data_IF_904661603825
#
_entry.id   IF_904661603825
#
_cell.length_a   1.000
_cell.length_b   1.000
_cell.length_c   1.000
_cell.angle_alpha   90.00
_cell.angle_beta   90.00
_cell.angle_gamma   90.00
#
_symmetry.space_group_name_H-M   'P 1'
#
loop_
_entity.id
_entity.type
_entity.pdbx_description
1 polymer ?
#
# COMPACT_ATOMS: atom_id res chain seq x y z
N UNK A 1 38.83 4.26 -13.00
CA UNK A 1 39.58 4.80 -12.06
C UNK A 1 39.33 4.00 -10.72
N UNK A 2 40.83 3.40 -10.57
CA UNK A 2 41.34 2.61 -9.16
C UNK A 2 40.22 2.85 -7.78
N UNK A 3 39.33 2.05 -7.35
CA UNK A 3 38.60 2.18 -6.08
C UNK A 3 40.02 2.41 -5.21
N UNK A 4 40.39 3.51 -4.80
CA UNK A 4 41.22 3.28 -3.18
C UNK A 4 40.31 2.80 -2.01
N UNK A 5 40.28 1.32 -1.95
CA UNK A 5 39.18 0.69 -1.17
C UNK A 5 39.94 1.58 0.49
N UNK A 6 39.42 1.53 1.56
CA UNK A 6 40.37 2.20 2.54
C UNK A 6 40.22 0.94 2.88
N UNK A 7 41.03 0.82 4.43
CA UNK A 7 40.84 -0.37 5.29
C UNK A 7 39.33 -0.90 6.05
N UNK A 8 39.01 0.33 6.66
CA UNK A 8 38.03 -0.02 7.03
C UNK A 8 36.46 -0.70 6.54
N UNK A 9 36.66 -0.11 4.82
CA UNK A 9 35.55 -0.56 3.63
C UNK A 9 36.30 -2.05 3.68
N UNK A 10 37.51 -2.50 3.49
CA UNK A 10 37.91 -4.16 3.63
C UNK A 10 37.50 -5.05 4.69
N UNK A 11 37.55 -4.92 5.99
CA UNK A 11 36.99 -4.82 6.88
C UNK A 11 35.51 -5.30 7.36
N UNK A 12 34.86 -4.33 6.81
CA UNK A 12 33.19 -4.45 6.50
C UNK A 12 32.81 -5.29 5.87
N UNK A 13 33.55 -5.49 4.44
CA UNK A 13 33.36 -6.57 3.35
C UNK A 13 33.82 -7.81 3.95
N UNK A 14 34.55 -7.99 4.80
CA UNK A 14 35.56 -9.80 5.14
C UNK A 14 34.22 -9.83 6.71
N UNK A 15 33.61 -8.53 7.20
CA UNK A 15 33.14 -9.05 8.38
C UNK A 15 31.94 -10.08 8.27
N UNK A 16 31.35 -9.92 7.38
CA UNK A 16 29.83 -10.47 6.71
C UNK A 16 28.79 -10.70 7.79
N UNK A 17 28.82 -9.31 8.45
CA UNK A 17 27.73 -8.88 9.47
C UNK A 17 26.36 -8.69 8.39
N UNK A 18 25.42 -9.61 8.38
CA UNK A 18 23.96 -9.34 7.73
C UNK A 18 23.15 -8.51 8.55
N UNK A 19 22.53 -7.49 8.47
CA UNK A 19 21.64 -7.09 9.34
C UNK A 19 20.79 -7.45 8.48
N UNK A 20 19.19 -7.56 9.50
CA UNK A 20 17.76 -7.68 8.80
C UNK A 20 17.58 -6.56 7.80
N UNK A 21 18.38 -5.37 8.38
CA UNK A 21 17.55 -3.97 7.37
C UNK A 21 18.41 -4.07 6.05
N UNK A 22 20.00 -4.75 5.79
CA UNK A 22 20.53 -4.83 4.48
C UNK A 22 19.30 -6.21 3.73
N UNK A 23 19.10 -7.38 5.01
CA UNK A 23 18.55 -8.12 4.11
C UNK A 23 17.44 -7.47 3.52
N UNK A 24 16.42 -6.78 4.60
CA UNK A 24 15.47 -6.37 3.97
C UNK A 24 15.34 -5.61 2.46
N UNK A 25 16.75 -4.64 2.58
CA UNK A 25 16.65 -3.82 1.57
C UNK A 25 17.23 -5.00 0.19
N UNK A 26 18.22 -5.65 0.18
CA UNK A 26 18.71 -6.36 -0.82
C UNK A 26 17.29 -6.99 -1.84
N UNK A 27 16.17 -7.64 -0.60
CA UNK A 27 15.02 -8.20 -1.19
C UNK A 27 13.86 -7.22 -1.86
N UNK A 28 14.68 -5.83 -1.45
CA UNK A 28 13.62 -4.61 -2.31
C UNK A 28 14.42 -4.38 -3.75
N UNK A 29 15.61 -4.55 -3.54
CA UNK A 29 16.47 -4.34 -4.79
C UNK A 29 15.86 -5.53 -5.91
N UNK A 30 15.42 -6.89 -5.26
CA UNK A 30 15.04 -7.91 -6.37
C UNK A 30 13.74 -7.83 -6.87
N UNK A 31 13.00 -7.23 -6.23
CA UNK A 31 11.55 -7.26 -6.37
C UNK A 31 10.85 -6.41 -7.14
N UNK A 32 11.76 -4.97 -7.10
CA UNK A 32 11.45 -3.62 -7.21
C UNK A 32 11.53 -3.53 -8.86
N UNK A 33 10.74 -3.79 -10.00
CA UNK A 33 10.85 -3.36 -11.19
C UNK A 33 11.73 -2.37 -11.66
N UNK A 34 12.78 -1.92 -10.91
CA UNK A 34 13.53 -0.50 -11.46
C UNK A 34 13.11 0.33 -12.98
N UNK A 35 13.76 -0.69 -13.81
CA UNK A 35 13.78 -0.03 -15.24
C UNK A 35 12.39 0.12 -15.80
N UNK A 36 11.38 -0.65 -15.58
CA UNK A 36 10.07 -0.09 -15.60
C UNK A 36 9.35 1.32 -15.02
N UNK A 37 9.94 1.30 -13.92
CA UNK A 37 9.16 2.50 -12.77
C UNK A 37 10.00 3.84 -13.30
N UNK A 38 11.40 3.63 -13.72
CA UNK A 38 12.08 4.45 -14.01
C UNK A 38 11.65 5.32 -15.35
N UNK A 39 10.87 4.19 -16.39
CA UNK A 39 10.88 4.54 -17.81
C UNK A 39 9.24 4.83 -17.64
N UNK A 40 8.38 4.82 -16.53
CA UNK A 40 7.15 5.47 -16.47
C UNK A 40 7.27 6.63 -16.06
N UNK A 41 8.08 7.26 -14.76
CA UNK A 41 8.68 8.60 -14.71
C UNK A 41 9.47 9.30 -15.01
N UNK A 42 10.08 8.94 -16.48
CA UNK A 42 11.28 9.54 -17.01
C UNK A 42 10.53 10.85 -17.96
N UNK A 43 9.67 10.46 -18.67
CA UNK A 43 8.65 11.48 -19.70
C UNK A 43 8.15 12.55 -18.22
N UNK A 44 8.03 12.56 -17.27
CA UNK A 44 7.94 13.49 -16.66
C UNK A 44 8.86 14.17 -15.68
N UNK A 45 10.15 13.51 -15.99
CA UNK A 45 11.36 14.14 -14.95
C UNK A 45 11.91 15.12 -15.23
N UNK A 46 12.62 15.92 -14.82
CA UNK A 46 13.12 17.51 -15.02
C UNK A 46 14.28 17.44 -16.22
N UNK A 47 14.16 17.63 -16.94
CA UNK A 47 15.08 17.65 -17.99
C UNK A 47 16.44 18.26 -18.03
N UNK A 48 16.41 19.37 -17.28
CA UNK A 48 17.54 19.94 -16.56
C UNK A 48 18.17 21.43 -17.67
N UNK A 49 17.23 21.57 -18.17
CA UNK A 49 17.33 22.30 -19.50
C UNK A 49 17.49 24.24 -19.07
N UNK A 50 17.24 24.13 -17.40
CA UNK A 50 17.31 25.77 -16.71
C UNK A 50 17.90 25.40 -15.45
N UNK A 51 19.46 26.05 -14.98
CA UNK A 51 19.27 26.08 -13.70
C UNK A 51 20.16 25.08 -13.56
N UNK A 52 20.10 24.42 -12.13
CA UNK A 52 21.00 23.10 -11.34
C UNK A 52 20.58 21.82 -12.44
N UNK A 53 21.83 21.06 -12.88
CA UNK A 53 21.37 19.79 -12.80
C UNK A 53 20.27 19.13 -12.24
N UNK A 54 19.61 18.29 -12.85
CA UNK A 54 18.97 17.57 -11.40
C UNK A 54 18.90 15.95 -11.31
N UNK A 55 19.13 15.88 -9.90
CA UNK A 55 19.56 14.10 -8.99
C UNK A 55 19.30 13.11 -10.41
N UNK A 56 20.00 12.33 -9.92
CA UNK A 56 19.31 10.94 -11.10
C UNK A 56 18.38 10.11 -10.66
N UNK A 57 17.55 9.86 -11.54
CA UNK A 57 16.32 9.63 -11.66
C UNK A 57 16.43 8.35 -10.44
N UNK A 58 17.05 7.46 -10.73
CA UNK A 58 17.26 6.28 -10.21
C UNK A 58 17.20 6.58 -8.42
N UNK A 59 18.12 7.62 -8.37
CA UNK A 59 18.87 8.19 -6.96
C UNK A 59 17.35 8.56 -6.06
N UNK A 60 16.69 9.25 -7.29
CA UNK A 60 15.86 9.89 -6.23
C UNK A 60 14.44 8.68 -6.42
N UNK A 61 14.41 7.51 -7.38
CA UNK A 61 13.21 6.94 -7.20
C UNK A 61 14.13 5.92 -5.61
N UNK A 62 15.45 5.33 -5.31
CA UNK A 62 15.53 4.76 -4.31
C UNK A 62 15.56 5.32 -3.24
N UNK A 63 15.10 6.78 -3.01
CA UNK A 63 15.49 7.86 -1.82
C UNK A 63 13.65 7.57 -1.35
N UNK A 64 12.86 7.98 -2.47
CA UNK A 64 11.84 7.77 -2.36
C UNK A 64 11.05 6.22 -1.64
N UNK A 65 11.85 4.99 -2.07
CA UNK A 65 11.41 3.97 -1.90
C UNK A 65 11.56 3.70 -0.80
N UNK A 66 12.66 4.58 0.18
CA UNK A 66 13.54 4.51 1.53
C UNK A 66 12.32 5.12 2.71
N UNK A 67 12.20 6.18 1.95
CA UNK A 67 10.91 6.82 2.92
C UNK A 67 9.33 6.31 3.08
N UNK A 68 8.99 5.60 1.63
CA UNK A 68 7.45 4.71 1.79
C UNK A 68 8.01 3.92 2.90
N UNK A 69 8.85 2.72 2.74
CA UNK A 69 9.59 1.81 3.24
C UNK A 69 9.38 1.35 4.94
N UNK A 70 10.35 3.02 5.34
CA UNK A 70 10.51 3.03 6.42
C UNK A 70 9.20 4.07 7.24
N UNK A 71 8.49 4.96 6.71
CA UNK A 71 7.58 5.82 7.14
C UNK A 71 8.20 7.28 7.64
N UNK A 72 9.74 7.91 6.53
CA UNK A 72 10.20 8.47 6.83
C UNK A 72 9.50 9.80 6.75
N UNK A 73 9.45 11.37 7.08
CA UNK A 73 9.69 12.68 6.48
C UNK A 73 10.82 12.77 5.58
N UNK A 74 10.35 14.01 4.68
CA UNK A 74 11.82 14.45 3.87
C UNK A 74 12.94 14.78 4.55
N UNK A 75 13.01 15.73 5.47
CA UNK A 75 14.29 15.42 6.20
C UNK A 75 14.70 14.71 6.93
N UNK A 76 13.89 13.73 7.43
CA UNK A 76 14.38 12.53 8.09
C UNK A 76 14.79 11.13 7.10
N UNK A 77 13.94 10.97 6.13
CA UNK A 77 14.65 10.71 4.86
C UNK A 77 16.65 10.94 4.70
N UNK A 78 16.39 12.09 4.49
CA UNK A 78 17.70 12.61 4.05
C UNK A 78 19.15 12.37 5.27
N UNK A 79 18.58 13.19 6.10
CA UNK A 79 19.16 12.22 7.76
C UNK A 79 19.45 11.07 7.90
N UNK A 80 18.52 10.02 7.56
CA UNK A 80 18.71 8.68 7.78
C UNK A 80 19.88 8.36 6.67
N UNK A 81 19.38 8.18 5.41
CA UNK A 81 20.35 7.98 3.96
C UNK A 81 22.24 8.42 5.14
N UNK A 82 22.01 9.70 5.14
CA UNK A 82 23.07 9.91 5.73
C UNK A 82 23.94 9.06 6.81
N UNK A 83 23.34 8.86 7.59
CA UNK A 83 23.85 8.44 9.48
C UNK A 83 23.81 6.63 8.96
N UNK A 84 22.98 6.00 8.12
CA UNK A 84 22.61 4.57 7.58
C UNK A 84 23.41 4.45 6.38
N UNK A 85 24.84 3.48 6.90
CA UNK A 85 25.47 2.50 5.85
C UNK A 85 24.45 2.19 4.54
N UNK A 86 23.61 1.05 5.40
CA UNK A 86 22.89 -0.13 4.17
C UNK A 86 21.37 0.74 3.52
N UNK A 87 21.59 2.23 3.87
CA UNK A 87 20.45 3.38 3.01
C UNK A 87 21.63 3.47 2.39
N UNK A 88 22.98 3.88 2.54
CA UNK A 88 23.89 4.89 1.42
C UNK A 88 24.19 3.86 0.58
N UNK A 89 24.31 2.71 1.07
CA UNK A 89 24.92 1.24 -0.50
C UNK A 89 23.47 1.02 -0.93
N UNK A 90 22.66 1.22 -0.39
CA UNK A 90 21.15 1.29 -0.90
C UNK A 90 21.01 2.44 -2.27
N UNK A 91 21.32 2.76 -1.99
CA UNK A 91 20.88 4.70 -2.34
C UNK A 91 22.00 4.45 -3.56
N UNK A 92 23.37 3.92 -3.70
CA UNK A 92 24.74 3.65 -4.08
C UNK A 92 24.97 5.21 -3.90
N UNK A 93 24.97 5.81 -3.16
CA UNK A 93 25.77 7.25 -2.33
C UNK A 93 26.63 6.52 -1.71
N UNK A 94 28.56 7.26 -1.95
CA UNK A 94 29.46 7.42 -1.31
C UNK A 94 29.73 8.57 -0.20
N UNK A 95 28.74 9.87 -0.48
CA UNK A 95 28.99 11.02 0.27
C UNK A 95 27.94 11.55 0.23
N UNK A 96 27.96 12.38 1.70
CA UNK A 96 26.23 13.23 2.04
C UNK A 96 25.75 14.09 0.97
N UNK A 97 27.03 14.85 0.29
CA UNK A 97 26.91 15.91 -0.83
C UNK A 97 26.30 15.40 -2.05
N UNK A 98 25.80 14.13 -2.44
CA UNK A 98 25.04 13.45 -3.35
C UNK A 98 23.92 13.27 -3.15
N UNK A 99 23.76 13.09 -1.37
CA UNK A 99 22.54 13.28 -1.34
C UNK A 99 21.15 14.60 -1.33
N UNK A 100 20.20 14.32 -1.96
CA UNK A 100 19.19 15.79 -2.17
C UNK A 100 18.48 16.06 -0.56
N UNK A 101 18.69 17.34 -0.80
CA UNK A 101 18.02 17.92 0.31
C UNK A 101 16.52 17.20 0.75
N UNK A 102 15.62 17.79 1.51
CA UNK A 102 14.01 17.28 1.89
C UNK A 102 13.18 18.21 1.25
N UNK A 103 13.69 19.22 0.61
CA UNK A 103 12.61 20.22 -0.44
C UNK A 103 12.92 19.74 -1.52
N UNK A 104 13.94 18.54 -1.98
CA UNK A 104 14.02 18.07 -3.59
C UNK A 104 13.32 17.14 -3.39
N UNK A 105 13.45 15.88 -2.69
CA UNK A 105 12.39 14.99 -2.33
C UNK A 105 11.12 15.56 -1.87
N UNK A 106 10.54 16.69 -1.26
CA UNK A 106 9.08 16.72 -1.13
C UNK A 106 8.69 17.40 -3.02
N UNK A 107 9.63 18.06 -3.58
CA UNK A 107 9.38 18.26 -5.56
C UNK A 107 9.25 17.26 -5.62
N UNK A 108 10.03 15.81 -6.15
CA UNK A 108 9.81 14.73 -6.42
C UNK A 108 8.76 13.99 -6.36
N UNK A 109 8.29 13.54 -4.94
CA UNK A 109 6.61 13.48 -4.58
C UNK A 109 5.55 14.08 -5.10
N UNK A 110 6.05 15.57 -4.79
CA UNK A 110 4.52 16.21 -5.67
C UNK A 110 4.59 16.18 -7.16
N UNK A 111 6.05 15.90 -7.95
CA UNK A 111 5.64 15.76 -9.43
C UNK A 111 5.23 14.04 -9.29
N UNK A 112 5.58 13.23 -8.88
CA UNK A 112 4.86 11.56 -8.65
C UNK A 112 3.05 12.05 -8.37
N UNK A 113 2.75 12.86 -7.39
CA UNK A 113 1.43 12.95 -7.61
C UNK A 113 0.85 13.58 -8.53
N UNK A 114 1.15 14.81 -9.12
CA UNK A 114 0.51 15.56 -9.88
C UNK A 114 0.40 14.95 -11.13
N UNK A 115 1.24 13.88 -11.61
CA UNK A 115 1.33 13.20 -12.74
C UNK A 115 1.06 11.39 -12.61
N UNK A 116 -0.03 11.64 -11.14
CA UNK A 116 -0.36 10.13 -10.98
C UNK A 116 -0.36 8.97 -11.66
N UNK A 117 1.55 9.10 -11.16
CA UNK A 117 1.88 8.31 -11.28
C UNK A 117 2.32 7.05 -10.12
N UNK A 118 2.14 7.07 -8.94
CA UNK A 118 1.96 6.03 -7.63
C UNK A 118 0.47 4.97 -8.64
N UNK A 119 -0.95 5.63 -8.85
CA UNK A 119 -1.30 5.12 -9.14
C UNK A 119 -1.30 4.00 -10.72
N UNK A 120 -0.39 4.74 -11.82
CA UNK A 120 0.32 3.41 -12.55
C UNK A 120 1.12 3.00 -11.89
N UNK A 121 2.01 2.81 -11.22
CA UNK A 121 3.28 2.28 -10.34
C UNK A 121 2.23 0.87 -10.33
N UNK A 122 1.12 1.28 -9.58
CA UNK A 122 0.25 0.14 -8.70
C UNK A 122 -0.25 -0.78 -10.28
N UNK A 123 -0.93 -0.22 -10.95
CA UNK A 123 -1.34 -1.14 -11.79
C UNK A 123 -0.48 -1.92 -12.29
N UNK A 124 0.81 -1.52 -12.71
CA UNK A 124 1.96 -1.97 -13.24
C UNK A 124 2.19 -3.16 -12.53
N UNK A 125 2.35 -2.97 -11.53
CA UNK A 125 2.32 -4.85 -10.44
C UNK A 125 1.09 -5.22 -10.54
N UNK A 126 0.01 -4.52 -10.50
CA UNK A 126 -1.06 -5.88 -10.35
C UNK A 126 -1.58 -6.74 -11.78
N UNK A 127 -0.49 -5.77 -12.85
CA UNK A 127 -0.81 -6.07 -14.00
C UNK A 127 0.23 -7.45 -14.42
N UNK A 128 1.85 -7.24 -14.11
CA UNK A 128 2.51 -7.53 -13.74
C UNK A 128 2.16 -9.29 -12.82
N UNK A 129 1.50 -8.95 -12.01
CA UNK A 129 1.09 -10.48 -10.88
C UNK A 129 0.07 -10.93 -11.33
N UNK A 130 -1.02 -10.51 -12.19
CA UNK A 130 -1.74 -10.97 -13.15
C UNK A 130 -1.15 -11.83 -14.52
N UNK A 131 -0.38 -11.62 -14.95
CA UNK A 131 0.47 -12.22 -16.23
C UNK A 131 1.01 -13.40 -15.54
N UNK A 132 1.56 -13.44 -14.70
CA UNK A 132 2.00 -14.40 -13.50
C UNK A 132 1.04 -15.51 -13.23
N UNK A 133 -0.19 -15.03 -13.43
CA UNK A 133 -1.26 -16.06 -12.57
C UNK A 133 -1.28 -15.92 -11.12
N UNK A 134 -0.56 -15.08 -10.61
CA UNK A 134 -0.84 -14.63 -9.46
C UNK A 134 -1.89 -13.71 -8.53
N UNK A 135 -2.56 -12.98 -9.16
CA UNK A 135 -3.89 -13.02 -8.86
C UNK A 135 -5.09 -13.16 -10.39
N UNK A 136 -6.08 -13.93 -10.09
CA UNK A 136 -7.15 -14.63 -10.52
C UNK A 136 -8.09 -13.56 -11.18
N UNK A 137 -8.40 -12.65 -10.34
CA UNK A 137 -9.76 -11.86 -9.98
C UNK A 137 -11.16 -12.08 -10.17
N UNK A 138 -10.99 -14.02 -9.91
CA UNK A 138 -12.73 -14.83 -9.57
C UNK A 138 -13.02 -14.56 -8.60
N UNK A 139 -12.21 -14.44 -7.47
CA UNK A 139 -13.00 -13.77 -6.29
C UNK A 139 -12.26 -12.91 -5.74
N UNK A 140 -13.31 -11.97 -4.82
CA UNK A 140 -12.95 -10.70 -4.34
C UNK A 140 -12.93 -10.22 -2.80
N UNK A 141 -12.29 -10.63 -2.03
CA UNK A 141 -12.45 -9.90 -0.66
C UNK A 141 -12.39 -8.57 -0.30
N UNK A 142 -13.58 -7.65 0.13
CA UNK A 142 -13.13 -6.23 0.14
C UNK A 142 -13.23 -6.10 1.69
N UNK A 143 -12.18 -5.06 2.01
CA UNK A 143 -12.06 -4.59 3.19
C UNK A 143 -11.77 -3.26 3.32
N UNK A 144 -11.59 -2.96 4.40
CA UNK A 144 -11.14 -1.33 4.75
C UNK A 144 -10.07 -1.12 5.43
N UNK A 145 -9.49 -0.18 6.15
CA UNK A 145 -8.72 0.29 7.32
C UNK A 145 -8.66 1.64 7.84
N UNK A 146 -8.04 1.92 8.92
CA UNK A 146 -8.27 3.93 9.11
C UNK A 146 -7.09 3.61 8.94
N UNK A 147 -6.81 5.20 8.71
CA UNK A 147 -5.60 5.94 8.57
C UNK A 147 -5.67 6.62 9.17
N UNK A 148 -5.00 6.76 10.26
CA UNK A 148 -5.25 7.89 11.66
C UNK A 148 -4.42 9.73 10.94
N UNK A 149 -4.96 10.58 11.08
CA UNK A 149 -4.57 12.11 10.85
C UNK A 149 -4.22 12.94 11.74
N UNK A 150 -3.76 13.86 11.80
CA UNK A 150 -2.67 14.55 13.26
C UNK A 150 -3.90 15.38 13.37
N UNK A 151 -4.68 15.45 14.66
CA UNK A 151 -5.46 16.34 15.25
C UNK A 151 -5.65 17.40 15.84
N UNK A 152 -3.95 17.98 15.69
CA UNK A 152 -3.56 18.83 16.08
C UNK A 152 -3.69 20.22 15.04
N UNK A 153 -3.82 21.56 15.57
CA UNK A 153 -3.71 22.82 15.28
C UNK A 153 -2.61 24.17 15.65
N UNK A 154 -1.72 22.66 16.12
CA UNK A 154 -0.59 23.20 15.96
C UNK A 154 0.38 23.06 14.52
N UNK A 155 -0.34 24.03 14.13
CA UNK A 155 0.56 23.93 12.38
C UNK A 155 0.22 25.49 12.22
N UNK A 156 1.78 26.07 11.36
CA UNK A 156 1.35 26.97 10.74
C UNK A 156 -0.22 27.64 10.20
N UNK A 157 -1.04 26.84 9.83
CA UNK A 157 -2.35 27.24 8.94
C UNK A 157 -3.53 26.98 9.97
N UNK A 158 -2.66 26.57 11.78
CA UNK A 158 -4.05 26.45 12.34
C UNK A 158 -5.08 25.77 12.27
N UNK A 159 -5.09 24.51 11.40
CA UNK A 159 -6.51 24.08 10.53
C UNK A 159 -5.56 22.55 10.53
N UNK A 160 -7.02 21.68 11.19
CA UNK A 160 -6.74 20.31 10.23
C UNK A 160 -6.53 20.18 9.23
N UNK A 161 -6.54 18.66 8.81
CA UNK A 161 -6.70 18.41 7.17
C UNK A 161 -8.23 18.31 6.86
N UNK A 162 -8.72 19.28 5.63
CA UNK A 162 -9.73 19.47 5.67
C UNK A 162 -10.79 18.37 4.97
N UNK A 163 -9.44 17.36 4.36
CA UNK A 163 -10.26 16.33 3.45
C UNK A 163 -10.51 14.92 4.71
N UNK A 164 -9.79 15.33 5.61
CA UNK A 164 -10.13 14.09 6.61
C UNK A 164 -11.45 14.29 7.41
N UNK A 165 -11.92 13.26 7.59
CA UNK A 165 -13.18 13.04 8.94
C UNK A 165 -13.03 12.05 10.13
N UNK A 166 -14.22 12.30 10.88
CA UNK A 166 -14.24 11.33 12.00
C UNK A 166 -15.07 10.06 11.66
N UNK A 167 -14.63 9.11 11.85
CA UNK A 167 -15.47 8.08 12.34
C UNK A 167 -14.92 6.91 13.10
N UNK A 168 -16.02 5.90 14.29
CA UNK A 168 -16.24 5.86 15.22
C UNK A 168 -15.88 4.23 14.83
N UNK A 169 -14.91 3.16 15.48
CA UNK A 169 -15.30 2.06 15.49
C UNK A 169 -15.01 1.50 16.95
N UNK A 170 -16.18 0.52 17.09
CA UNK A 170 -16.44 0.50 18.76
C UNK A 170 -16.37 1.74 19.63
N UNK A 171 -15.77 1.86 20.31
CA UNK A 171 -16.16 2.97 21.38
C UNK A 171 -15.18 4.16 21.32
N UNK A 172 -14.09 3.66 20.67
CA UNK A 172 -12.84 4.47 19.76
C UNK A 172 -13.26 5.68 18.55
N UNK A 173 -13.20 6.96 18.52
CA UNK A 173 -13.19 8.07 17.48
C UNK A 173 -12.05 7.79 16.90
N UNK A 174 -11.83 8.33 15.80
CA UNK A 174 -10.85 8.28 14.68
C UNK A 174 -11.02 9.41 13.81
N UNK A 175 -9.74 10.11 13.77
CA UNK A 175 -10.20 11.31 12.56
C UNK A 175 -9.05 11.02 11.31
N UNK A 176 -9.43 11.06 10.57
CA UNK A 176 -7.98 10.29 9.21
C UNK A 176 -8.99 10.13 7.80
N UNK A 177 -8.62 8.72 7.05
CA UNK A 177 -9.02 8.39 6.16
C UNK A 177 -9.17 7.00 6.16
N UNK A 178 -9.62 6.49 5.34
CA UNK A 178 -9.80 4.88 5.12
C UNK A 178 -9.36 4.58 3.76
N UNK A 179 -8.60 3.26 3.58
CA UNK A 179 -8.12 2.89 2.63
C UNK A 179 -8.75 1.45 2.46
N UNK A 180 -9.53 1.41 1.80
CA UNK A 180 -10.27 0.00 0.93
C UNK A 180 -9.90 -0.24 0.29
N UNK A 181 -9.76 -1.91 0.24
CA UNK A 181 -9.16 -2.47 -1.00
C UNK A 181 -9.75 -4.07 -1.37
N UNK A 182 -9.91 -4.39 -2.72
CA UNK A 182 -10.31 -5.71 -3.36
C UNK A 182 -8.96 -6.25 -3.24
N UNK A 183 -9.12 -7.36 -2.63
CA UNK A 183 -8.07 -8.68 -2.51
C UNK A 183 -8.06 -9.79 -3.14
N UNK A 184 -7.30 -10.44 -3.95
CA UNK A 184 -7.52 -11.52 -4.57
C UNK A 184 -7.93 -13.08 -3.96
N UNK A 185 -8.93 -13.44 -3.47
CA UNK A 185 -8.93 -14.55 -2.92
C UNK A 185 -8.20 -15.52 -2.47
N UNK A 186 -7.58 -15.53 -3.54
CA UNK A 186 -6.91 -17.31 -3.83
C UNK A 186 -5.23 -16.79 -3.23
N UNK A 187 -4.35 -15.77 -4.03
CA UNK A 187 -3.05 -15.14 -3.17
C UNK A 187 -3.05 -14.23 -2.48
N UNK A 188 -4.59 -13.55 -1.83
CA UNK A 188 -4.08 -12.39 -1.00
C UNK A 188 -3.31 -11.01 -1.31
N UNK A 189 -3.13 -11.30 -2.96
CA UNK A 189 -2.93 -9.77 -3.08
C UNK A 189 -3.59 -8.84 -3.34
N UNK A 190 -3.71 -7.55 -3.39
CA UNK A 190 -4.49 -6.55 -3.77
C UNK A 190 -4.37 -6.26 -4.95
N UNK A 191 -5.75 -6.19 -5.89
CA UNK A 191 -5.80 -5.85 -6.87
C UNK A 191 -6.37 -4.12 -7.00
N UNK A 192 -7.36 -3.84 -5.85
CA UNK A 192 -7.50 -2.58 -6.22
C UNK A 192 -7.21 -2.01 -4.95
N UNK A 193 -7.34 -0.15 -4.77
CA UNK A 193 -6.73 0.38 -3.96
C UNK A 193 -7.75 1.52 -4.03
N UNK A 194 -8.80 1.82 -3.14
CA UNK A 194 -8.99 3.63 -2.86
C UNK A 194 -9.29 4.29 -1.43
N UNK A 195 -8.59 5.24 -1.69
CA UNK A 195 -8.73 6.37 -0.54
C UNK A 195 -10.17 7.02 -0.15
N UNK A 196 -10.75 7.11 1.06
CA UNK A 196 -11.34 8.17 1.13
C UNK A 196 -11.62 8.68 2.41
N UNK A 197 -12.08 9.94 2.62
CA UNK A 197 -12.19 10.35 4.25
C UNK A 197 -13.19 9.14 5.04
N UNK A 198 -12.21 9.56 6.34
CA UNK A 198 -13.19 8.24 7.25
C UNK A 198 -14.55 7.70 7.24
N UNK A 199 -15.18 9.28 6.77
CA UNK A 199 -16.58 9.06 7.30
C UNK A 199 -17.79 8.33 6.14
N UNK A 200 -16.94 8.05 5.21
CA UNK A 200 -17.55 7.29 4.24
C UNK A 200 -17.57 5.67 4.45
N UNK A 201 -19.47 5.16 4.33
CA UNK A 201 -19.25 3.86 4.77
C UNK A 201 -18.90 3.14 3.90
N UNK A 202 -18.26 1.98 4.64
CA UNK A 202 -17.54 0.67 3.38
C UNK A 202 -18.50 0.24 2.30
N UNK A 203 -19.89 0.11 2.85
CA UNK A 203 -20.76 -0.40 1.90
C UNK A 203 -21.02 0.52 0.60
N UNK A 204 -20.80 1.98 0.55
CA UNK A 204 -20.91 2.79 -0.67
C UNK A 204 -19.74 2.63 -1.59
N UNK A 205 -18.38 1.63 -0.76
CA UNK A 205 -17.27 1.13 -1.92
C UNK A 205 -17.04 0.41 -2.44
N UNK A 206 -17.73 -1.04 -2.46
CA UNK A 206 -18.25 -1.96 -2.94
C UNK A 206 -17.82 -2.29 -4.21
N UNK A 207 -18.55 -1.67 -5.02
CA UNK A 207 -18.81 -1.48 -6.71
C UNK A 207 -17.23 -1.00 -6.93
N UNK A 208 -16.77 0.25 -6.21
CA UNK A 208 -15.13 0.26 -6.65
C UNK A 208 -14.57 -0.47 -6.38
N UNK A 209 -14.13 -1.52 -5.38
CA UNK A 209 -13.13 -2.25 -5.23
C UNK A 209 -13.60 -4.09 -6.20
N UNK A 210 -14.31 -3.25 -6.85
CA UNK A 210 -14.69 -5.07 -7.82
C UNK A 210 -13.81 -4.65 -9.34
N UNK A 211 -13.60 -5.63 -9.92
CA UNK A 211 -13.12 -5.38 -11.51
C UNK A 211 -14.46 -6.27 -12.29
N UNK A 212 -15.49 -6.40 -11.87
CA UNK A 212 -16.45 -7.09 -12.68
C UNK A 212 -16.14 -8.35 -13.23
N UNK A 213 -14.92 -9.08 -12.63
CA UNK A 213 -14.66 -10.34 -13.42
C UNK A 213 -14.93 -11.59 -12.28
N UNK A 214 -15.64 -11.32 -11.06
CA UNK A 214 -15.48 -11.70 -9.68
C UNK A 214 -16.53 -13.02 -9.97
N UNK A 215 -16.58 -14.02 -9.39
CA UNK A 215 -18.06 -15.07 -9.07
C UNK A 215 -18.31 -15.44 -7.70
N UNK A 216 -17.36 -14.79 -7.17
CA UNK A 216 -17.63 -14.62 -5.60
C UNK A 216 -17.17 -13.19 -4.98
N UNK A 217 -17.96 -12.47 -3.95
CA UNK A 217 -17.20 -11.19 -3.10
C UNK A 217 -17.66 -11.66 -1.58
N UNK A 218 -16.43 -11.42 -0.93
CA UNK A 218 -16.25 -11.78 0.27
C UNK A 218 -15.72 -10.13 1.56
N UNK A 219 -16.55 -10.70 1.74
CA UNK A 219 -17.13 -8.63 2.90
C UNK A 219 -17.31 -9.28 4.43
N UNK A 220 -16.89 -7.88 5.24
CA UNK A 220 -17.48 -8.05 6.50
C UNK A 220 -18.90 -7.51 6.80
N UNK A 221 -19.20 -7.41 7.79
CA UNK A 221 -20.55 -6.86 7.80
C UNK A 221 -21.15 -5.77 7.96
N UNK A 222 -20.17 -4.79 7.94
CA UNK A 222 -20.15 -3.52 6.74
C UNK A 222 -20.57 -3.45 5.68
N UNK A 223 -20.39 -3.90 4.80
CA UNK A 223 -20.61 -4.14 3.53
C UNK A 223 -22.26 -5.30 3.24
N UNK A 224 -22.60 -5.23 5.02
CA UNK A 224 -24.12 -5.98 4.54
C UNK A 224 -25.20 -4.53 3.43
N UNK A 225 -26.15 -5.41 2.32
CA UNK A 225 -26.59 -4.72 1.81
C UNK A 225 -26.05 -4.18 0.59
N UNK A 226 -24.84 -3.87 -0.03
CA UNK A 226 -23.96 -3.71 -0.90
C UNK A 226 -24.86 -4.35 -2.17
N UNK A 227 -25.15 -5.81 -2.00
CA UNK A 227 -25.90 -6.80 -3.30
C UNK A 227 -27.06 -5.68 -3.91
N UNK A 228 -27.95 -5.31 -2.93
CA UNK A 228 -28.76 -4.43 -3.11
C UNK A 228 -29.15 -2.88 -3.78
N UNK A 229 -27.97 -2.17 -3.70
CA UNK A 229 -28.05 -0.83 -4.05
C UNK A 229 -28.04 -0.80 -5.96
N UNK A 230 -28.15 0.22 -5.97
CA UNK A 230 -28.42 0.48 -7.66
C UNK A 230 -27.21 0.56 -8.46
N UNK A 231 -25.94 0.87 -7.64
CA UNK A 231 -24.37 0.40 -8.02
C UNK A 231 -23.85 -0.57 -7.83
N UNK A 232 -24.56 -2.16 -7.52
CA UNK A 232 -24.14 -3.05 -7.13
C UNK A 232 -23.64 -3.94 -8.77
N UNK A 233 -22.89 -4.37 -8.74
CA UNK A 233 -22.10 -5.33 -9.62
C UNK A 233 -22.67 -6.56 -9.33
N UNK A 234 -24.00 -7.04 -10.25
CA UNK A 234 -24.59 -8.32 -9.75
C UNK A 234 -23.73 -9.25 -10.77
N UNK A 235 -23.93 -9.35 -11.78
CA UNK A 235 -23.16 -9.80 -13.06
C UNK A 235 -21.82 -9.88 -13.17
N UNK A 236 -20.63 -10.91 -13.51
CA UNK A 236 -19.71 -10.80 -13.66
C UNK A 236 -19.69 -10.52 -15.65
N UNK A 237 -18.98 -9.79 -16.21
CA UNK A 237 -18.87 -9.64 -17.62
C UNK A 237 -18.67 -10.97 -18.36
N UNK A 238 -18.91 -12.15 -17.63
CA UNK A 238 -19.42 -13.68 -18.51
C UNK A 238 -20.95 -13.40 -18.17
N UNK A 239 -21.48 -12.57 -17.77
CA UNK A 239 -23.19 -12.82 -17.43
C UNK A 239 -23.31 -13.17 -16.05
N UNK A 240 -22.46 -14.08 -15.67
CA UNK A 240 -23.08 -15.10 -14.33
C UNK A 240 -22.68 -14.65 -13.09
N UNK A 241 -24.10 -14.47 -12.16
CA UNK A 241 -24.71 -14.06 -11.48
C UNK A 241 -23.53 -14.23 -10.03
N UNK A 242 -22.88 -12.66 -9.29
CA UNK A 242 -21.69 -12.72 -8.17
C UNK A 242 -22.56 -13.19 -6.91
N UNK A 243 -21.93 -14.05 -6.29
CA UNK A 243 -21.96 -14.78 -5.04
C UNK A 243 -21.66 -13.70 -3.98
N UNK A 244 -22.40 -13.15 -3.47
CA UNK A 244 -21.95 -11.94 -2.29
C UNK A 244 -22.05 -12.84 -0.78
N UNK A 245 -20.73 -13.06 -0.43
CA UNK A 245 -20.77 -14.05 0.67
C UNK A 245 -20.27 -13.05 1.96
N UNK A 246 -21.13 -12.53 2.28
CA UNK A 246 -21.17 -11.33 3.56
C UNK A 246 -21.44 -12.12 5.00
N UNK A 247 -20.16 -11.64 6.00
CA UNK A 247 -20.65 -11.61 7.18
C UNK A 247 -21.72 -11.49 8.05
N UNK A 248 -22.47 -12.09 8.94
CA UNK A 248 -23.66 -11.69 9.65
C UNK A 248 -23.10 -11.15 10.74
N UNK A 249 -23.89 -9.87 11.26
CA UNK A 249 -23.71 -8.93 12.21
C UNK A 249 -24.60 -10.71 13.03
N UNK A 250 -23.62 -10.99 14.24
CA UNK A 250 -24.10 -11.95 15.62
C UNK A 250 -25.54 -11.54 15.79
N UNK A 251 -26.44 -10.43 16.06
CA UNK A 251 -27.26 -10.07 16.77
C UNK A 251 -28.48 -10.26 15.67
N UNK A 252 -28.42 -10.81 14.72
CA UNK A 252 -29.29 -10.98 13.46
C UNK A 252 -29.35 -12.60 13.42
N UNK A 253 -29.13 -13.33 14.18
CA UNK A 253 -29.63 -14.65 14.13
C UNK A 253 -30.78 -15.30 14.73
N UNK A 254 -32.04 -15.49 14.26
CA UNK A 254 -33.16 -16.03 14.93
C UNK A 254 -33.81 -16.62 15.11
N UNK A 255 -32.63 -17.83 14.15
CA UNK A 255 -32.72 -18.54 14.73
C UNK A 255 -32.33 -19.96 16.04
N UNK A 256 -32.91 -20.59 16.36
CA UNK A 256 -32.33 -20.94 18.17
C UNK A 256 -32.38 -22.27 18.33
N UNK A 257 -32.61 -22.99 17.24
CA UNK A 257 -32.02 -24.60 17.28
C UNK A 257 -30.86 -24.68 17.16
N UNK A 258 -30.44 -25.63 17.89
CA UNK A 258 -28.85 -25.85 18.50
C UNK A 258 -28.17 -26.04 17.39
N UNK A 259 -29.05 -27.43 16.18
CA UNK A 259 -28.02 -27.83 14.96
C UNK A 259 -28.12 -26.60 13.74
N UNK A 260 -29.27 -25.47 13.67
CA UNK A 260 -28.70 -24.47 12.89
C UNK A 260 -27.88 -23.36 13.07
N UNK A 261 -27.68 -22.96 14.71
CA UNK A 261 -26.56 -22.29 14.84
C UNK A 261 -25.20 -22.91 15.03
N UNK A 262 -24.74 -24.51 14.54
CA UNK A 262 -23.68 -24.92 14.65
C UNK A 262 -23.44 -24.90 13.06
N UNK A 263 -24.45 -24.37 12.35
CA UNK A 263 -24.29 -24.57 10.82
C UNK A 263 -23.87 -23.39 10.87
N UNK A 264 -24.82 -22.16 11.25
CA UNK A 264 -24.22 -20.91 11.11
C UNK A 264 -23.07 -20.70 11.22
N UNK A 265 -22.50 -20.76 12.70
CA UNK A 265 -21.16 -20.71 12.95
C UNK A 265 -20.01 -21.32 12.16
N UNK A 266 -20.33 -22.53 11.44
CA UNK A 266 -19.30 -23.01 10.62
C UNK A 266 -19.21 -22.21 9.31
N UNK A 267 -20.48 -21.69 8.74
CA UNK A 267 -20.43 -21.22 7.46
C UNK A 267 -20.07 -19.39 7.59
N UNK A 268 -20.32 -19.01 8.83
CA UNK A 268 -19.53 -17.93 9.44
C UNK A 268 -18.11 -17.84 9.80
N UNK A 269 -17.59 -18.90 10.11
CA UNK A 269 -15.91 -19.00 10.24
C UNK A 269 -15.29 -19.82 8.67
N UNK A 270 -15.91 -20.45 8.13
CA UNK A 270 -15.41 -20.36 6.69
C UNK A 270 -15.06 -19.60 5.85
N UNK A 271 -15.96 -18.45 5.85
CA UNK A 271 -16.36 -16.97 5.04
C UNK A 271 -15.06 -16.01 5.62
N UNK A 272 -14.90 -16.17 7.34
CA UNK A 272 -13.59 -15.41 7.97
C UNK A 272 -12.47 -15.93 8.01
N UNK A 273 -12.34 -17.37 7.72
CA UNK A 273 -11.18 -17.82 7.22
C UNK A 273 -10.38 -17.22 5.64
N UNK A 274 -11.31 -17.22 4.66
CA UNK A 274 -10.64 -16.40 3.68
C UNK A 274 -10.87 -15.02 3.51
N UNK A 275 -11.10 -14.56 4.64
CA UNK A 275 -10.83 -12.95 5.03
C UNK A 275 -9.95 -12.67 5.64
N UNK A 276 -9.42 -13.44 6.12
CA UNK A 276 -8.26 -13.38 7.17
C UNK A 276 -6.99 -13.29 6.67
N UNK A 277 -7.17 -13.75 4.80
CA UNK A 277 -5.79 -13.55 4.08
C UNK A 277 -5.45 -11.07 3.88
N UNK A 278 -6.82 -10.94 4.25
CA UNK A 278 -6.83 -8.92 3.85
C UNK A 278 -5.91 -8.78 4.98
N UNK A 279 -5.79 -9.14 6.09
CA UNK A 279 -4.98 -9.06 6.97
C UNK A 279 -3.37 -9.10 7.12
N UNK A 280 -3.03 -10.40 6.17
CA UNK A 280 -1.74 -10.04 5.70
C UNK A 280 -1.04 -8.61 5.29
N UNK A 281 -1.67 -8.34 4.31
CA UNK A 281 -2.07 -7.05 3.58
C UNK A 281 -1.92 -5.97 4.36
N UNK A 282 -2.63 -5.97 5.22
CA UNK A 282 -2.69 -4.80 5.98
C UNK A 282 -1.44 -4.75 7.00
N UNK A 283 -1.03 -6.07 7.66
CA UNK A 283 -0.17 -6.04 7.97
C UNK A 283 1.28 -5.71 7.75
N UNK A 284 1.76 -5.87 6.61
CA UNK A 284 2.59 -5.02 6.03
C UNK A 284 2.41 -4.15 5.74
N UNK A 285 1.89 -3.41 5.30
CA UNK A 285 1.15 -2.07 4.79
C UNK A 285 1.53 -1.21 6.10
N UNK A 286 0.80 -1.84 7.71
CA UNK A 286 0.28 -0.95 8.61
C UNK A 286 1.63 -1.38 9.79
N UNK A 287 2.39 -3.05 9.55
CA UNK A 287 3.15 -3.18 10.72
C UNK A 287 4.77 -3.07 10.25
N UNK A 288 4.66 -3.89 9.08
CA UNK A 288 6.22 -3.88 8.32
C UNK A 288 6.51 -2.00 7.61
N UNK A 289 5.69 -1.82 7.20
CA UNK A 289 5.74 -0.50 6.25
C UNK A 289 5.53 0.71 7.28
N UNK A 290 4.58 0.45 8.12
CA UNK A 290 4.41 1.64 9.75
C UNK A 290 3.80 2.37 9.22
N UNK A 291 2.77 2.45 8.13
CA UNK A 291 1.80 3.32 7.63
C UNK A 291 0.32 3.15 8.27
N UNK A 292 0.56 3.62 9.64
CA UNK A 292 -0.65 3.95 10.64
C UNK A 292 -1.68 5.61 10.91
N UNK A 293 -0.26 6.13 10.20
CA UNK A 293 -0.35 7.68 10.25
C UNK A 293 -0.54 8.10 9.30
N UNK A 294 -0.88 9.49 8.86
CA UNK A 294 -0.74 10.34 7.67
C UNK A 294 0.41 11.21 8.18
N UNK A 295 1.38 11.64 7.07
CA UNK A 295 2.39 12.36 7.37
C UNK A 295 1.46 14.01 6.37
N UNK A 296 0.98 13.82 5.26
CA UNK A 296 0.45 14.76 4.67
C UNK A 296 -0.96 15.23 4.41
N UNK A 297 -1.23 16.24 4.38
CA UNK A 297 -2.45 16.52 4.01
C UNK A 297 -2.95 16.00 2.79
N UNK A 298 -4.37 16.32 2.51
CA UNK A 298 -5.27 16.18 1.26
C UNK A 298 -5.50 14.61 0.80
N UNK A 299 -6.48 14.13 0.61
CA UNK A 299 -7.15 13.16 -0.42
C UNK A 299 -6.33 12.74 -1.42
N UNK A 300 -5.81 13.64 -2.07
CA UNK A 300 -5.13 13.24 -3.32
C UNK A 300 -3.52 12.54 -3.02
N UNK A 301 -3.28 13.03 -1.77
CA UNK A 301 -1.75 12.82 -1.19
C UNK A 301 -2.06 11.33 -0.55
N UNK A 302 -3.02 11.04 -0.34
CA UNK A 302 -2.93 9.72 0.69
C UNK A 302 -3.63 9.06 -0.36
N UNK A 303 -4.12 8.95 -1.69
CA UNK A 303 -4.61 8.12 -2.63
C UNK A 303 -3.33 7.89 -2.92
N UNK A 304 -2.53 8.97 -3.24
CA UNK A 304 -1.17 8.36 -4.13
C UNK A 304 -0.12 7.24 -3.07
N UNK A 305 0.04 7.56 -1.82
CA UNK A 305 0.94 6.79 -0.87
C UNK A 305 -0.03 5.83 -0.92
N UNK A 306 -1.12 5.55 -0.75
CA UNK A 306 -1.68 4.06 -0.76
C UNK A 306 -1.92 3.39 -1.70
N UNK A 307 -1.68 3.75 -3.12
CA UNK A 307 -1.13 2.62 -4.04
C UNK A 307 0.36 2.71 -3.99
N UNK A 308 1.40 3.37 -3.59
CA UNK A 308 2.74 2.64 -3.41
C UNK A 308 2.75 1.70 -2.37
N UNK A 309 1.88 2.33 -1.70
CA UNK A 309 2.05 1.29 -0.09
C UNK A 309 1.80 0.19 -0.47
N UNK A 310 0.71 -0.51 -1.43
CA UNK A 310 -0.07 -1.55 -1.54
C UNK A 310 0.71 -1.80 -2.79
N UNK A 311 1.19 -1.31 -3.73
CA UNK A 311 2.59 -1.45 -4.61
C UNK A 311 3.52 -2.63 -3.93
N UNK A 312 4.29 -1.74 -3.04
CA UNK A 312 5.15 -2.54 -2.06
C UNK A 312 4.59 -3.67 -1.15
N UNK A 313 3.46 -3.79 -0.98
CA UNK A 313 2.89 -4.84 -0.57
C UNK A 313 2.55 -6.29 -1.12
N UNK A 314 2.02 -5.72 -2.43
CA UNK A 314 1.98 -7.37 -3.04
C UNK A 314 3.31 -7.48 -3.80
N UNK A 315 4.24 -6.75 -3.66
CA UNK A 315 5.89 -7.37 -4.56
C UNK A 315 6.33 -7.90 -2.90
N UNK A 316 6.16 -7.54 -1.95
CA UNK A 316 6.88 -8.53 -0.57
C UNK A 316 5.84 -9.46 -0.27
N UNK A 317 4.89 -9.55 -0.72
CA UNK A 317 3.80 -11.10 -0.28
C UNK A 317 4.22 -11.85 -1.54
N UNK A 318 3.92 -11.38 -2.28
CA UNK A 318 4.44 -12.30 -3.80
C UNK A 318 5.61 -12.89 -4.07
N UNK A 319 7.18 -12.40 -3.23
CA UNK A 319 7.74 -13.17 -3.19
C UNK A 319 8.22 -14.08 -1.61
N UNK A 320 7.11 -14.18 -1.49
CA UNK A 320 7.17 -15.51 -0.51
C UNK A 320 7.30 -16.80 -0.65
N UNK A 321 7.77 -17.95 -0.46
CA UNK A 321 7.92 -18.78 -1.24
C UNK A 321 6.57 -19.60 -1.60
N UNK A 322 5.37 -19.75 -1.05
CA UNK A 322 4.59 -20.12 -1.00
C UNK A 322 3.42 -19.56 -2.06
N UNK A 323 4.02 -18.66 -2.91
CA UNK A 323 3.51 -17.76 -3.60
C UNK A 323 4.38 -17.56 -5.23
N UNK A 324 5.74 -17.71 -4.80
CA UNK A 324 6.82 -17.65 -5.87
C UNK A 324 7.03 -19.43 -6.72
N UNK A 325 6.07 -20.47 -6.27
CA UNK A 325 6.22 -21.90 -6.61
C UNK A 325 5.03 -21.82 -8.07
#
# INVERSE_FOLDING_TARGET
MNKQISLSNLEDELSQVRTKKKEFLEQIERIVPWNEWAAMIKPCYYKGERGNKPYDLELMLRLYLIQNLYNLADEATVAEVTDSRAFSDFCGVESSNQIPDGDTLGRFRNLLVKNELQEKLFAQVVEQLTARGLILKKGTIVDSTIIAAPTSTKNKERKRDSDAHQTRKGNTWYFGYKAHIGVDKDSGLTHTVKATPANIHDVMMMSELLTGEEEVVYGDSGYLGAEKREEAIVKNRSGKMIKYKLNRRPSQSKDNSVRSKAQIKRREREKSSVRSKVEHVFGVVKGLLRYRKTRYKGLRKQTAKLNIMFALANLILADRPHLAA
#
